data_IF_006114096452
#
_entry.id   IF_006114096452
#
_cell.length_a   1.000
_cell.length_b   1.000
_cell.length_c   1.000
_cell.angle_alpha   90.00
_cell.angle_beta   90.00
_cell.angle_gamma   90.00
#
_symmetry.space_group_name_H-M   'P 1'
#
loop_
_entity.id
_entity.type
_entity.pdbx_description
1 polymer ?
#
# COMPACT_ATOMS: atom_id res chain seq x y z
N UNK A 1 32.45 -4.39 13.96
CA UNK A 1 32.20 -3.79 12.47
C UNK A 1 30.46 -3.76 12.80
N UNK A 2 30.32 -2.17 12.90
CA UNK A 2 28.70 -1.52 12.49
C UNK A 2 28.48 -2.07 10.88
N UNK A 3 27.87 -2.91 10.12
CA UNK A 3 27.11 -3.13 8.97
C UNK A 3 27.02 -1.83 8.72
N UNK A 4 27.98 -1.17 7.76
CA UNK A 4 27.12 -0.06 7.27
C UNK A 4 25.83 0.10 6.27
N UNK A 5 24.63 -0.22 6.94
CA UNK A 5 23.55 -0.44 5.80
C UNK A 5 23.37 1.02 5.30
N UNK A 6 23.20 1.00 3.92
CA UNK A 6 22.88 1.89 3.17
C UNK A 6 21.18 2.74 3.59
N UNK A 7 21.24 3.62 3.27
CA UNK A 7 20.20 4.46 3.90
C UNK A 7 19.03 3.97 3.30
N UNK A 8 18.60 3.48 1.95
CA UNK A 8 17.78 2.95 1.31
C UNK A 8 16.92 1.37 1.59
N UNK A 9 18.62 0.45 1.98
CA UNK A 9 17.91 -0.59 2.83
C UNK A 9 17.81 -0.36 4.46
N UNK A 10 18.07 0.40 4.99
CA UNK A 10 17.21 0.29 6.27
C UNK A 10 15.81 0.64 6.61
N UNK A 11 15.74 1.88 5.09
CA UNK A 11 14.32 2.39 4.83
C UNK A 11 13.90 1.36 4.26
N UNK A 12 13.59 0.81 3.51
CA UNK A 12 13.39 -0.86 2.93
C UNK A 12 12.73 -1.44 4.03
N UNK A 13 13.48 -2.08 5.13
CA UNK A 13 13.68 -2.83 6.25
C UNK A 13 12.56 -2.30 6.92
N UNK A 14 12.76 -0.96 7.63
CA UNK A 14 11.72 -0.10 8.21
C UNK A 14 10.41 -0.40 7.94
N UNK A 15 9.88 -0.34 6.39
CA UNK A 15 8.80 -0.40 6.05
C UNK A 15 8.51 -1.66 5.87
N UNK A 16 9.21 -2.66 5.82
CA UNK A 16 8.47 -4.28 6.11
C UNK A 16 8.05 -4.66 7.20
N UNK A 17 8.90 -4.29 8.17
CA UNK A 17 8.31 -4.37 9.41
C UNK A 17 7.24 -3.80 10.15
N UNK A 18 6.95 -2.61 9.23
CA UNK A 18 5.65 -2.14 9.81
C UNK A 18 4.32 -2.84 9.04
N UNK A 19 4.72 -2.73 7.76
CA UNK A 19 3.78 -3.65 7.06
C UNK A 19 3.20 -5.36 7.79
N UNK A 20 4.46 -5.61 8.05
CA UNK A 20 4.48 -7.05 9.10
C UNK A 20 3.74 -7.06 10.82
N UNK A 21 3.54 -6.08 11.09
CA UNK A 21 3.00 -5.46 12.18
C UNK A 21 1.04 -5.24 12.11
N UNK A 22 1.47 -4.38 10.87
CA UNK A 22 0.39 -3.85 10.42
C UNK A 22 -0.88 -5.02 10.00
N UNK A 23 -0.11 -6.38 9.06
CA UNK A 23 -0.99 -7.47 8.91
C UNK A 23 -1.01 -8.27 9.39
N UNK A 24 -0.57 -8.66 10.63
CA UNK A 24 -1.16 -8.68 12.21
C UNK A 24 -2.44 -8.14 12.82
N UNK A 25 -2.22 -6.66 12.41
CA UNK A 25 -3.33 -6.14 13.16
C UNK A 25 -4.34 -6.55 12.27
N UNK A 26 -4.58 -6.27 10.87
CA UNK A 26 -5.80 -6.76 10.30
C UNK A 26 -6.27 -8.42 10.17
N UNK A 27 -4.75 -9.26 10.60
CA UNK A 27 -5.86 -11.01 10.55
C UNK A 27 -6.20 -10.65 12.19
N UNK A 28 -5.85 -9.78 13.01
CA UNK A 28 -6.67 -9.67 14.23
C UNK A 28 -8.64 -8.89 14.06
N UNK A 29 -8.16 -7.89 13.78
CA UNK A 29 -9.51 -7.09 13.23
C UNK A 29 -10.17 -7.71 12.12
N UNK A 30 -9.99 -8.16 11.25
CA UNK A 30 -10.84 -9.07 10.13
C UNK A 30 -10.77 -7.36 8.99
N UNK A 31 -9.93 -6.20 9.28
CA UNK A 31 -10.50 -5.17 8.22
C UNK A 31 -8.98 -5.23 7.94
N UNK A 32 -8.91 -5.15 6.33
CA UNK A 32 -7.92 -4.66 5.18
C UNK A 32 -7.28 -3.07 5.65
N UNK A 33 -6.46 -2.95 5.68
CA UNK A 33 -5.83 -1.57 5.48
C UNK A 33 -5.49 -1.02 4.51
N UNK A 34 -6.26 0.46 3.79
CA UNK A 34 -5.78 0.90 2.75
C UNK A 34 -4.68 1.81 2.96
N UNK A 35 -3.46 1.38 2.12
CA UNK A 35 -2.25 1.97 2.24
C UNK A 35 -2.87 3.73 1.41
N UNK A 36 -2.89 3.29 0.47
CA UNK A 36 -3.49 4.37 0.10
C UNK A 36 -4.46 4.59 -1.19
N UNK A 37 -4.72 5.46 -1.73
CA UNK A 37 -5.38 5.92 -2.93
C UNK A 37 -5.32 6.87 -3.79
N UNK A 38 -5.12 6.59 -4.93
CA UNK A 38 -4.42 7.75 -6.22
C UNK A 38 -5.93 7.90 -7.04
N UNK A 39 -6.21 8.51 -7.43
CA UNK A 39 -7.13 9.14 -8.52
C UNK A 39 -6.22 9.32 -9.72
N UNK A 40 -6.76 8.80 -11.00
CA UNK A 40 -6.07 8.81 -12.36
C UNK A 40 -6.85 9.65 -13.29
N UNK A 41 -8.20 9.13 -13.66
CA UNK A 41 -8.88 10.08 -14.15
C UNK A 41 -10.43 10.32 -13.46
N UNK A 42 -11.01 12.08 -14.00
CA UNK A 42 -11.94 12.21 -13.26
C UNK A 42 -13.56 12.36 -14.66
N UNK A 43 -14.46 11.38 -14.38
CA UNK A 43 -15.34 11.43 -15.76
C UNK A 43 -17.01 12.00 -15.19
N UNK A 44 -17.43 12.62 -15.28
CA UNK A 44 -18.53 13.25 -14.21
C UNK A 44 -18.45 13.14 -12.69
N UNK A 45 -19.04 11.95 -12.45
CA UNK A 45 -19.40 11.52 -11.06
C UNK A 45 -18.73 10.22 -10.79
N UNK A 46 -17.75 9.50 -12.01
CA UNK A 46 -16.83 8.33 -12.14
C UNK A 46 -15.31 8.83 -11.92
N UNK A 47 -14.87 7.78 -10.87
CA UNK A 47 -13.48 8.08 -10.76
C UNK A 47 -12.85 7.11 -11.13
N UNK A 48 -11.36 7.02 -11.91
CA UNK A 48 -10.72 5.76 -11.97
C UNK A 48 -9.49 5.88 -10.90
N UNK A 49 -9.09 4.92 -10.36
CA UNK A 49 -8.67 4.96 -9.33
C UNK A 49 -7.52 3.81 -9.14
N UNK A 50 -6.36 4.15 -8.25
CA UNK A 50 -5.61 2.97 -7.71
C UNK A 50 -5.86 3.00 -6.09
N UNK A 51 -6.31 1.52 -5.82
CA UNK A 51 -6.29 1.88 -4.81
C UNK A 51 -5.22 0.25 -4.01
N UNK A 52 -4.58 0.49 -3.29
CA UNK A 52 -3.59 -0.41 -2.57
C UNK A 52 -3.77 -0.29 -1.22
N UNK A 53 -4.16 -2.02 -1.05
CA UNK A 53 -4.69 -2.67 0.44
C UNK A 53 -4.05 -3.69 0.71
N UNK A 54 -3.54 -3.42 1.87
CA UNK A 54 -2.89 -4.31 3.18
C UNK A 54 -4.09 -5.19 3.68
N UNK A 55 -3.94 -6.44 3.30
CA UNK A 55 -4.62 -7.68 3.80
C UNK A 55 -3.56 -8.63 4.78
N UNK A 56 -3.90 -9.37 5.30
CA UNK A 56 -3.18 -10.21 6.05
C UNK A 56 -1.57 -11.14 5.65
N UNK A 57 -2.06 -11.37 4.15
CA UNK A 57 -0.91 -11.86 3.95
C UNK A 57 -0.20 -11.18 2.40
N UNK A 58 -1.11 -10.38 1.82
CA UNK A 58 -0.35 -9.71 0.64
C UNK A 58 -0.56 -8.22 0.68
N UNK A 59 -0.03 -7.59 -0.08
CA UNK A 59 -0.75 -6.01 -0.58
C UNK A 59 -1.08 -6.42 -1.66
N UNK A 60 -2.50 -5.31 -2.02
CA UNK A 60 -3.27 -5.80 -3.13
C UNK A 60 -3.06 -3.90 -4.19
N UNK A 61 -2.67 -3.75 -5.02
CA UNK A 61 -3.06 -2.86 -6.21
C UNK A 61 -3.89 -3.09 -6.94
N UNK A 62 -5.17 -2.27 -6.86
CA UNK A 62 -6.12 -2.57 -7.85
C UNK A 62 -6.61 -1.42 -8.62
N UNK A 63 -6.56 -1.18 -10.11
CA UNK A 63 -7.69 -0.04 -10.82
C UNK A 63 -8.61 -0.40 -10.58
N UNK A 64 -9.54 0.44 -9.71
CA UNK A 64 -10.41 0.49 -9.88
C UNK A 64 -11.36 1.62 -10.99
N UNK A 65 -12.18 1.67 -11.02
CA UNK A 65 -13.46 2.87 -11.51
C UNK A 65 -14.34 2.86 -10.58
N UNK A 66 -14.85 3.69 -9.84
CA UNK A 66 -15.86 3.44 -8.96
C UNK A 66 -16.66 5.18 -9.14
N UNK A 67 -17.78 5.13 -8.81
CA UNK A 67 -18.50 6.38 -8.85
C UNK A 67 -19.82 6.30 -9.80
N UNK A 68 -20.43 7.26 -10.04
CA UNK A 68 -22.03 7.39 -10.70
C UNK A 68 -23.00 6.20 -10.55
N UNK A 69 -23.37 6.13 -11.48
CA UNK A 69 -24.66 4.98 -11.68
C UNK A 69 -24.40 3.46 -11.94
N UNK A 70 -22.67 3.56 -11.88
CA UNK A 70 -22.32 2.37 -12.70
C UNK A 70 -21.69 1.29 -11.20
N UNK A 71 -21.99 0.19 -10.84
CA UNK A 71 -21.27 -0.21 -9.96
C UNK A 71 -19.65 -0.61 -10.18
N UNK A 72 -18.74 -0.67 -8.87
CA UNK A 72 -17.30 -0.34 -9.23
C UNK A 72 -17.02 -1.65 -10.45
N UNK A 73 -16.44 -1.16 -10.80
CA UNK A 73 -15.52 -2.11 -11.93
C UNK A 73 -13.90 -2.15 -11.71
N UNK A 74 -12.93 -4.08 -11.50
CA UNK A 74 -11.95 -3.54 -11.23
C UNK A 74 -11.02 -4.22 -12.84
N UNK A 75 -10.27 -3.25 -12.96
CA UNK A 75 -9.96 -3.63 -14.11
C UNK A 75 -9.25 -4.24 -14.58
N UNK A 76 -7.67 -3.96 -13.23
CA UNK A 76 -6.18 -4.91 -13.03
C UNK A 76 -5.98 -4.62 -11.57
N UNK A 77 -5.65 -6.25 -11.29
CA UNK A 77 -5.00 -6.29 -9.86
C UNK A 77 -3.99 -6.93 -9.81
N UNK A 78 -3.18 -5.91 -9.05
CA UNK A 78 -1.38 -6.21 -8.78
C UNK A 78 -1.17 -7.44 -7.23
N UNK A 79 -0.79 -8.19 -7.34
CA UNK A 79 -0.70 -9.06 -5.63
C UNK A 79 0.95 -9.11 -5.42
N UNK A 80 1.29 -8.52 -4.24
CA UNK A 80 2.73 -7.95 -3.66
C UNK A 80 2.37 -9.18 -2.83
N UNK A 81 3.96 -9.93 -2.30
CA UNK A 81 4.08 -10.60 -0.83
C UNK A 81 4.74 -9.35 -0.41
N UNK A 82 4.38 -9.23 1.31
CA UNK A 82 4.83 -8.24 2.02
C UNK A 82 6.63 -7.90 1.92
N UNK A 83 6.94 -9.15 1.85
CA UNK A 83 8.88 -8.41 1.93
C UNK A 83 9.21 -7.87 0.89
N UNK A 84 8.37 -7.89 -0.85
CA UNK A 84 9.15 -7.85 -1.81
C UNK A 84 8.40 -6.44 -2.60
N UNK A 85 7.18 -5.90 -1.62
CA UNK A 85 6.85 -4.66 -1.84
C UNK A 85 7.28 -3.37 -1.69
N UNK A 86 8.05 -3.02 -0.57
CA UNK A 86 9.21 -2.08 -0.17
C UNK A 86 9.92 -1.75 -1.24
N UNK A 87 10.22 -2.88 -1.84
CA UNK A 87 11.60 -2.54 -2.44
C UNK A 87 11.18 -2.01 -4.22
N UNK A 88 9.69 -2.55 -4.39
CA UNK A 88 9.17 -2.14 -5.71
C UNK A 88 8.26 -0.69 -5.47
N UNK A 89 8.66 -0.62 -4.47
CA UNK A 89 7.50 0.79 -4.31
C UNK A 89 8.54 1.96 -3.97
N UNK A 90 9.46 1.69 -3.37
CA UNK A 90 10.72 2.58 -3.73
C UNK A 90 11.16 2.93 -5.24
N UNK A 91 10.98 2.38 -5.89
CA UNK A 91 12.11 2.34 -7.00
C UNK A 91 10.37 2.99 -8.04
N UNK A 92 9.26 2.60 -7.91
CA UNK A 92 8.21 3.10 -8.80
C UNK A 92 8.09 4.54 -7.52
N UNK A 93 7.75 5.41 -6.58
CA UNK A 93 7.63 6.49 -6.27
C UNK A 93 8.14 6.69 -4.75
N UNK A 94 9.34 7.60 -4.81
CA UNK A 94 9.81 7.80 -3.15
C UNK A 94 8.39 8.47 -1.92
N UNK A 95 7.53 9.65 -2.57
CA UNK A 95 6.62 9.59 -2.16
C UNK A 95 5.85 9.20 -1.58
N UNK A 96 5.24 8.07 -2.31
CA UNK A 96 4.03 7.18 -1.75
C UNK A 96 4.97 6.14 -0.66
N UNK A 97 6.09 6.05 -0.72
CA UNK A 97 6.89 5.29 -0.03
C UNK A 97 6.84 5.68 1.25
N UNK A 98 7.02 7.26 1.58
CA UNK A 98 7.24 8.14 2.72
C UNK A 98 5.76 8.31 3.15
N UNK A 99 4.72 8.16 2.15
CA UNK A 99 3.29 8.41 3.02
C UNK A 99 2.94 6.96 3.94
N UNK A 100 3.46 5.83 2.89
CA UNK A 100 3.09 5.15 3.59
C UNK A 100 3.60 4.51 5.32
N UNK A 101 4.49 4.83 5.02
CA UNK A 101 5.42 4.45 6.48
C UNK A 101 4.60 5.85 7.70
N UNK A 102 4.67 6.82 7.13
CA UNK A 102 3.60 7.88 7.80
C UNK A 102 2.78 7.41 8.53
N UNK A 103 1.53 6.52 7.32
CA UNK A 103 0.41 6.17 7.67
C UNK A 103 0.40 5.20 8.88
N UNK A 104 1.45 4.17 8.34
CA UNK A 104 1.78 3.06 8.89
C UNK A 104 2.15 3.44 10.79
N UNK A 105 2.90 4.24 10.73
CA UNK A 105 3.50 4.69 12.23
C UNK A 105 2.86 5.36 13.06
N UNK A 106 1.55 6.08 12.51
CA UNK A 106 0.51 6.51 13.29
C UNK A 106 -0.40 5.86 13.21
N UNK A 107 -0.79 4.82 12.57
CA UNK A 107 -1.67 3.75 12.77
C UNK A 107 -1.46 2.77 14.03
N UNK A 108 -0.18 2.31 13.90
CA UNK A 108 0.45 1.38 14.97
C UNK A 108 1.21 1.80 16.66
N UNK A 109 0.89 3.63 16.54
CA UNK A 109 1.18 3.62 17.50
C UNK A 109 -0.15 3.60 18.57
#
# INVERSE_FOLDING_TARGET
MVKQISLDAWQIQHLTELLRKASLVVAKTNSPIILYRQTLEEEGDSYEEIVCTLTQDHIIEQLVTSGGVLPPTFHEQFVFSIDEYPEKLIRKSRDRFLQIVSLLENQLK
#
